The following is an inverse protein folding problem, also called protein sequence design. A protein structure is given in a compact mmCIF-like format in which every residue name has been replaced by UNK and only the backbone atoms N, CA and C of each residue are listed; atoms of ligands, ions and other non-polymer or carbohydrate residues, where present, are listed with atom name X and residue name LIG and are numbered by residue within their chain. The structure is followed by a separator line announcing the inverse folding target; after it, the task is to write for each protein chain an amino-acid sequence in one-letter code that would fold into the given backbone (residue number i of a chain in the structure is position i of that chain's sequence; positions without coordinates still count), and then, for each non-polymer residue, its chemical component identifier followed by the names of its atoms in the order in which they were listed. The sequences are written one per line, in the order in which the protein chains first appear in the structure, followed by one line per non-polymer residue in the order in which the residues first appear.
data_IF_561222585934
#
_entry.id   IF_561222585934
#
_cell.length_a   1.000
_cell.length_b   1.000
_cell.length_c   1.000
_cell.angle_alpha   90.00
_cell.angle_beta   90.00
_cell.angle_gamma   90.00
#
_symmetry.space_group_name_H-M   'P 1'
#
loop_
_entity.id
_entity.type
_entity.pdbx_description
1 polymer ?
#
# COMPACT_ATOMS: atom_id res chain seq x y z
N UNK A 1 -13.56 -9.26 -4.90
CA UNK A 1 -12.61 -7.90 -4.64
C UNK A 1 -12.97 -6.43 -3.93
N UNK A 2 -12.62 -5.96 -3.28
CA UNK A 2 -13.25 -4.56 -2.71
C UNK A 2 -13.66 -3.57 -4.00
N UNK A 3 -14.18 -2.63 -4.22
CA UNK A 3 -14.49 -1.30 -4.73
C UNK A 3 -13.91 -0.43 -4.00
N UNK A 4 -13.06 0.62 -4.01
CA UNK A 4 -12.81 1.85 -3.97
C UNK A 4 -13.39 3.00 -4.33
N UNK A 5 -14.17 3.50 -3.79
CA UNK A 5 -14.69 4.84 -4.37
C UNK A 5 -13.31 5.86 -4.43
N UNK A 6 -13.50 6.63 -5.42
CA UNK A 6 -12.59 7.97 -5.88
C UNK A 6 -11.14 7.29 -5.68
N UNK A 7 -10.85 5.87 -6.43
CA UNK A 7 -9.23 5.46 -6.00
C UNK A 7 -9.46 4.84 -7.28
N UNK A 8 -8.52 5.26 -8.73
CA UNK A 8 -8.10 5.13 -9.40
C UNK A 8 -7.22 3.87 -9.48
N UNK A 9 -7.34 2.76 -9.64
CA UNK A 9 -6.58 1.84 -9.33
C UNK A 9 -5.18 1.15 -10.06
N UNK A 10 -5.92 1.82 -11.53
CA UNK A 10 -4.76 1.81 -12.17
C UNK A 10 -4.06 2.67 -12.56
N UNK A 11 -4.05 4.15 -12.34
CA UNK A 11 -3.05 5.13 -11.70
C UNK A 11 -2.51 4.45 -10.70
N UNK A 12 -2.98 4.54 -9.73
CA UNK A 12 -2.10 3.56 -8.49
C UNK A 12 -0.88 2.78 -8.29
N UNK A 13 -1.65 1.72 -9.75
CA UNK A 13 -0.18 0.61 -9.64
C UNK A 13 0.80 0.93 -10.95
N UNK A 14 0.58 2.20 -11.45
CA UNK A 14 1.45 2.64 -12.31
C UNK A 14 2.07 3.69 -11.39
N UNK A 15 1.83 4.80 -10.48
CA UNK A 15 2.32 4.97 -9.56
C UNK A 15 3.54 4.21 -8.77
N UNK A 16 4.40 3.97 -9.37
CA UNK A 16 5.53 3.34 -8.29
C UNK A 16 6.31 4.07 -7.56
N UNK A 17 6.26 3.53 -6.62
CA UNK A 17 7.34 4.77 -5.34
C UNK A 17 6.57 5.85 -4.99
N UNK A 18 5.05 6.13 -5.63
CA UNK A 18 4.82 7.56 -5.52
C UNK A 18 5.26 8.41 -6.43
N UNK A 19 6.11 8.20 -7.15
CA UNK A 19 6.92 8.91 -8.32
C UNK A 19 5.74 10.27 -9.06
N UNK A 20 4.83 9.12 -9.82
CA UNK A 20 3.91 10.24 -10.22
C UNK A 20 2.94 10.95 -9.51
N UNK A 21 2.89 10.82 -8.25
CA UNK A 21 1.80 12.07 -7.20
C UNK A 21 0.56 11.53 -7.10
N UNK A 22 0.09 10.52 -8.38
CA UNK A 22 -1.43 9.61 -7.69
C UNK A 22 -1.33 9.38 -6.77
N UNK A 23 -0.78 8.16 -6.15
CA UNK A 23 -1.51 8.15 -4.64
C UNK A 23 -1.85 9.24 -3.53
N UNK A 24 -0.62 10.48 -3.47
CA UNK A 24 -0.76 11.11 -3.39
C UNK A 24 -2.22 12.27 -3.19
N UNK A 25 -2.66 12.19 -4.26
CA UNK A 25 -3.98 12.67 -4.82
C UNK A 25 -5.24 11.77 -3.84
N UNK A 26 -5.27 10.57 -3.68
CA UNK A 26 -6.02 10.22 -3.72
C UNK A 26 -6.02 9.88 -1.75
N UNK A 27 -5.07 10.17 -1.13
CA UNK A 27 -4.63 10.27 0.40
C UNK A 27 -6.31 10.24 0.78
N UNK A 28 -6.86 11.16 1.12
CA UNK A 28 -8.10 10.98 2.06
C UNK A 28 -9.10 9.84 1.84
N UNK A 29 -9.52 9.73 0.41
CA UNK A 29 -10.07 8.18 -0.10
C UNK A 29 -9.42 6.86 0.35
N UNK A 30 -8.50 6.78 -0.15
CA UNK A 30 -7.37 5.70 0.18
C UNK A 30 -7.48 5.63 1.87
N UNK A 31 -7.44 6.62 2.84
CA UNK A 31 -7.18 6.98 3.87
C UNK A 31 -8.91 6.12 4.47
N UNK A 32 -10.14 6.51 4.29
CA UNK A 32 -11.33 6.21 4.98
C UNK A 32 -12.19 5.08 4.48
N UNK A 33 -11.13 4.17 3.45
CA UNK A 33 -11.50 3.31 3.03
C UNK A 33 -10.33 1.86 3.23
N UNK A 34 -8.87 2.40 3.91
CA UNK A 34 -7.95 0.97 3.80
C UNK A 34 -8.14 0.14 4.98
N UNK A 35 -9.77 0.20 5.25
CA UNK A 35 -10.11 -0.83 6.54
C UNK A 35 -10.86 -2.34 5.57
N UNK A 36 -11.11 -1.77 3.96
CA UNK A 36 -11.71 -2.62 3.16
C UNK A 36 -10.16 -3.75 2.59
N UNK A 37 -9.04 -3.39 3.16
CA UNK A 37 -7.78 -3.96 2.71
C UNK A 37 -8.16 -5.29 4.05
N UNK A 38 -8.20 -5.21 5.02
CA UNK A 38 -8.20 -6.34 5.98
C UNK A 38 -9.00 -7.65 5.91
N UNK A 39 -8.16 -8.39 6.02
CA UNK A 39 -8.93 -9.64 5.35
C UNK A 39 -8.71 -10.20 4.23
N UNK A 40 -8.09 -9.23 3.51
CA UNK A 40 -6.79 -9.72 2.06
C UNK A 40 -5.86 -10.53 1.98
N UNK A 41 -6.49 -11.99 1.23
CA UNK A 41 -4.25 -12.44 0.96
C UNK A 41 -4.12 -11.33 0.53
N UNK A 42 -2.43 -11.64 0.39
CA UNK A 42 -0.94 -11.08 -0.14
C UNK A 42 -1.39 -11.22 -2.05
N UNK A 43 -2.09 -12.22 -2.08
CA UNK A 43 -2.22 -12.08 -3.79
C UNK A 43 -3.56 -11.41 -3.76
N UNK A 44 -3.87 -11.34 -3.16
CA UNK A 44 -5.90 -10.55 -3.55
C UNK A 44 -5.15 -8.57 -3.45
N UNK A 45 -4.37 -8.64 -2.41
CA UNK A 45 -4.06 -7.37 -1.93
C UNK A 45 -2.80 -7.23 -3.43
N UNK A 46 -2.32 -7.81 -4.17
CA UNK A 46 -0.91 -7.83 -4.91
C UNK A 46 -1.99 -7.89 -6.80
N UNK A 47 -2.91 -8.48 -6.56
CA UNK A 47 -3.93 -8.68 -7.62
C UNK A 47 -4.35 -7.06 -7.51
N UNK A 48 -4.85 -6.29 -6.35
CA UNK A 48 -5.90 -5.01 -6.50
C UNK A 48 -4.41 -3.89 -6.75
N UNK A 49 -3.74 -3.68 -5.51
CA UNK A 49 -2.85 -2.40 -5.83
C UNK A 49 -1.72 -2.56 -6.17
N UNK A 50 -1.43 -3.95 -7.27
CA UNK A 50 -0.14 -3.92 -8.04
C UNK A 50 1.00 -4.53 -6.54
N UNK A 51 2.18 -4.72 -7.20
CA UNK A 51 3.66 -5.41 -6.15
C UNK A 51 3.62 -4.10 -5.08
N UNK A 52 3.91 -4.52 -4.09
CA UNK A 52 4.28 -3.57 -3.32
C UNK A 52 5.93 -2.85 -3.22
N UNK A 53 6.13 -1.45 -3.09
CA UNK A 53 7.47 -0.83 -3.36
C UNK A 53 8.17 -1.68 -2.29
N UNK A 54 8.11 -1.76 -1.38
CA UNK A 54 8.93 -2.37 -0.32
C UNK A 54 7.99 -3.95 0.28
N UNK A 55 8.73 -5.21 0.41
CA UNK A 55 8.53 -6.14 0.35
C UNK A 55 9.26 -6.76 1.58
N UNK A 56 8.63 -6.32 3.15
CA UNK A 56 9.64 -6.80 4.14
C UNK A 56 9.33 -8.33 4.98
N UNK A 57 10.51 -8.63 5.25
CA UNK A 57 10.33 -9.97 6.19
C UNK A 57 10.67 -9.34 7.44
N UNK A 58 10.02 -9.54 8.60
CA UNK A 58 10.19 -8.86 9.93
C UNK A 58 10.39 -10.06 10.98
N UNK A 59 11.28 -9.92 12.47
CA UNK A 59 10.97 -10.65 13.03
C UNK A 59 9.50 -11.05 13.58
N UNK A 60 9.68 -12.74 13.77
CA UNK A 60 9.07 -13.70 14.04
C UNK A 60 8.00 -14.02 12.79
N UNK A 61 8.83 -14.01 11.68
CA UNK A 61 8.00 -14.14 10.29
C UNK A 61 6.46 -13.12 10.26
N UNK A 62 6.56 -12.15 10.35
CA UNK A 62 5.59 -11.07 9.74
C UNK A 62 6.05 -10.70 8.52
N UNK A 63 5.32 -10.47 7.74
CA UNK A 63 4.86 -10.14 6.52
C UNK A 63 4.74 -8.81 6.51
N UNK A 64 5.40 -8.08 6.06
CA UNK A 64 4.85 -6.46 5.36
C UNK A 64 4.59 -5.93 3.92
N UNK A 65 3.67 -5.46 3.79
CA UNK A 65 4.01 -5.12 2.35
C UNK A 65 3.42 -3.49 2.27
N UNK A 66 4.87 -2.63 2.04
CA UNK A 66 4.36 -1.01 1.78
C UNK A 66 4.54 -0.69 0.55
N UNK A 67 3.66 0.39 0.66
CA UNK A 67 2.85 1.25 -0.71
C UNK A 67 3.43 2.51 -0.53
N UNK A 68 4.58 3.20 -1.40
CA UNK A 68 4.74 4.30 -0.81
C UNK A 68 3.31 5.54 -1.39
N UNK A 69 2.93 6.79 -0.63
CA UNK A 69 1.65 7.09 -0.72
C UNK A 69 2.37 9.11 -1.65
N UNK A 70 3.43 9.00 -0.84
CA UNK A 70 4.29 10.17 -1.43
C UNK A 70 5.52 9.86 -2.04
N UNK A 71 6.12 10.92 -2.94
CA UNK A 71 7.32 10.29 -3.48
C UNK A 71 8.70 10.16 -2.94
N UNK A 72 8.85 8.82 -2.84
CA UNK A 72 10.40 8.46 -2.15
C UNK A 72 11.10 8.53 -2.25
N UNK A 73 12.90 8.10 -1.89
CA UNK A 73 14.10 8.33 -2.35
C UNK A 73 14.22 7.94 -3.50
N UNK A 74 13.55 6.68 -4.30
CA UNK A 74 13.61 6.07 -5.27
C UNK A 74 13.38 7.28 -6.55
N UNK A 75 12.41 8.36 -6.22
CA UNK A 75 12.43 9.48 -6.76
C UNK A 75 12.77 10.64 -6.72
N UNK A 76 14.77 10.64 -6.15
CA UNK A 76 15.38 12.09 -5.60
C UNK A 76 14.47 12.90 -5.07
N UNK A 77 13.72 12.24 -4.51
CA UNK A 77 12.91 12.66 -2.73
C UNK A 77 13.74 12.96 -1.50
N UNK A 78 14.53 13.93 -0.78
CA UNK A 78 14.78 14.03 0.71
C UNK A 78 13.93 13.69 1.68
N UNK A 79 12.80 13.50 1.44
CA UNK A 79 11.95 14.14 2.42
C UNK A 79 11.45 12.24 2.89
N UNK A 80 10.68 12.24 4.02
CA UNK A 80 10.61 10.92 4.49
C UNK A 80 8.91 10.87 3.81
N UNK A 81 8.59 10.14 3.68
CA UNK A 81 7.67 9.26 2.40
C UNK A 81 6.46 8.82 3.36
N UNK A 82 5.40 9.66 3.29
CA UNK A 82 4.20 8.13 3.66
C UNK A 82 4.16 6.82 3.36
N UNK A 83 3.78 6.03 3.59
CA UNK A 83 3.19 5.04 3.18
C UNK A 83 2.98 4.11 3.89
N UNK A 84 1.11 3.29 2.87
CA UNK A 84 0.11 2.28 3.12
C UNK A 84 1.11 1.01 3.64
N UNK A 85 0.93 0.95 5.50
CA UNK A 85 1.42 -0.51 5.51
C UNK A 85 0.90 -1.56 5.89
N UNK A 86 0.97 -2.53 5.09
CA UNK A 86 -0.17 -3.72 5.71
C UNK A 86 1.17 -4.96 6.10
N UNK A 87 0.63 -5.11 7.11
CA UNK A 87 1.06 -6.50 8.04
C UNK A 87 0.07 -7.39 7.93
N UNK A 88 0.81 -8.92 7.54
CA UNK A 88 0.10 -10.33 7.38
C UNK A 88 0.12 -10.58 8.48
N UNK A 89 -0.95 -11.81 8.85
CA UNK A 89 -0.79 -12.97 9.92
C UNK A 89 -0.36 -14.06 9.61
N UNK A 90 0.20 -14.72 9.84
CA UNK A 90 0.76 -16.48 9.98
C UNK A 90 0.16 -17.18 8.50
N UNK A 91 -1.12 -16.85 7.88
CA UNK A 91 -1.86 -17.96 7.64
C UNK A 91 -2.19 -16.69 5.90
N UNK A 92 -0.83 -15.23 6.03
CA UNK A 92 -1.19 -14.65 5.04
C UNK A 92 -2.14 -13.35 4.95
N UNK A 93 -3.19 -13.51 5.41
CA UNK A 93 -4.19 -12.40 5.29
C UNK A 93 -3.62 -11.27 6.19
N UNK A 94 -3.98 -10.17 5.24
CA UNK A 94 -3.80 -8.57 5.98
C UNK A 94 -4.88 -8.66 7.14
N UNK A 95 -3.92 -8.33 8.73
CA UNK A 95 -4.38 -8.45 9.78
C UNK A 95 -4.22 -6.61 10.15
N UNK A 96 -3.08 -5.95 9.82
CA UNK A 96 -2.79 -4.30 10.06
C UNK A 96 -3.12 -3.76 9.31
N UNK A 97 -3.58 -2.79 8.69
CA UNK A 97 -3.34 -1.53 8.23
C UNK A 97 -3.42 -0.32 7.89
N UNK A 98 -2.45 0.32 8.00
CA UNK A 98 -1.76 1.48 8.68
C UNK A 98 -1.24 2.78 7.61
N UNK A 99 -1.29 4.13 7.93
CA UNK A 99 -1.07 5.18 7.04
C UNK A 99 0.05 5.64 7.84
N UNK A 100 1.56 6.11 7.27
CA UNK A 100 2.30 6.21 8.45
C UNK A 100 3.84 7.11 7.46
#
# INVERSE_FOLDING_TARGET
MPAFDNLDLEKWRNDKNGCLGERALNLKSLTSQKDKLKGLSQDAIVKLLGRPDQNELYKRNQKFFHYLLTPGKECGSDSTSLKLSLRFNAMGFAKEVVVE
#
